data_IF_886196213269
#
_entry.id   IF_886196213269
#
_cell.length_a   1.000
_cell.length_b   1.000
_cell.length_c   1.000
_cell.angle_alpha   90.00
_cell.angle_beta   90.00
_cell.angle_gamma   90.00
#
_symmetry.space_group_name_H-M   'P 1'
#
loop_
_entity.id
_entity.type
_entity.pdbx_description
1 polymer ?
#
# COMPACT_ATOMS: atom_id res chain seq x y z
N UNK A 1 -12.39 -3.90 3.53
CA UNK A 1 -12.89 -3.85 2.06
C UNK A 1 -12.10 -3.71 1.38
N UNK A 2 -11.58 -2.45 1.08
CA UNK A 2 -10.49 -1.98 0.11
C UNK A 2 -8.82 -3.09 0.10
N UNK A 3 -8.19 -3.13 1.02
CA UNK A 3 -7.55 -4.31 1.23
C UNK A 3 -7.95 -5.42 0.75
N UNK A 4 -9.04 -6.10 1.12
CA UNK A 4 -9.36 -7.47 0.75
C UNK A 4 -9.54 -7.93 -0.85
N UNK A 5 -9.94 -6.65 -1.15
CA UNK A 5 -10.53 -6.35 -2.63
C UNK A 5 -8.61 -6.49 -3.18
N UNK A 6 -8.01 -5.26 -3.24
CA UNK A 6 -6.49 -5.37 -3.71
C UNK A 6 -5.73 -6.59 -3.66
N UNK A 7 -6.09 -7.30 -2.47
CA UNK A 7 -5.46 -8.72 -2.21
C UNK A 7 -6.00 -9.67 -2.91
N UNK A 8 -7.39 -9.56 -3.50
CA UNK A 8 -8.33 -11.00 -4.60
C UNK A 8 -7.68 -10.34 -5.61
N UNK A 9 -7.45 -8.93 -6.17
CA UNK A 9 -7.15 -8.40 -7.38
C UNK A 9 -5.52 -8.71 -7.75
N UNK A 10 -4.76 -8.94 -6.85
CA UNK A 10 -3.27 -9.40 -7.02
C UNK A 10 -3.08 -11.20 -7.27
N UNK A 11 -4.12 -11.90 -6.34
CA UNK A 11 -3.83 -13.45 -6.43
C UNK A 11 -4.21 -13.48 -8.67
N UNK A 12 -5.22 -12.99 -8.48
CA UNK A 12 -6.07 -12.59 -9.77
C UNK A 12 -5.05 -12.41 -10.66
N UNK A 13 -4.40 -11.74 -10.86
CA UNK A 13 -3.63 -11.25 -12.07
C UNK A 13 -2.11 -11.91 -11.70
N UNK A 14 -1.40 -12.62 -10.74
CA UNK A 14 -0.77 -13.28 -10.52
C UNK A 14 -1.10 -14.85 -10.89
N UNK A 15 -2.27 -15.59 -10.75
CA UNK A 15 -3.18 -16.66 -11.43
C UNK A 15 -2.82 -16.80 -12.97
N UNK A 16 -3.05 -15.58 -13.82
CA UNK A 16 -3.06 -15.09 -14.94
C UNK A 16 -1.76 -15.70 -15.22
N UNK A 17 -0.95 -14.57 -15.21
CA UNK A 17 0.22 -14.89 -14.72
C UNK A 17 1.02 -15.96 -15.39
N UNK A 18 0.77 -16.89 -14.23
CA UNK A 18 1.18 -18.50 -14.08
C UNK A 18 0.63 -19.18 -15.15
N UNK A 19 -0.55 -19.01 -15.61
CA UNK A 19 -1.19 -19.56 -16.58
C UNK A 19 -1.13 -19.15 -17.76
N UNK A 20 -0.25 -18.13 -18.04
CA UNK A 20 0.22 -17.85 -18.98
C UNK A 20 1.57 -18.35 -19.44
N UNK A 21 1.98 -19.04 -18.46
CA UNK A 21 3.66 -19.23 -18.48
C UNK A 21 4.88 -18.31 -18.08
N UNK A 22 4.11 -16.85 -17.68
CA UNK A 22 5.18 -15.93 -17.22
C UNK A 22 5.94 -16.08 -16.51
N UNK A 23 7.34 -15.90 -16.67
CA UNK A 23 8.64 -16.33 -15.25
C UNK A 23 7.83 -15.15 -14.40
N UNK A 24 7.89 -15.93 -13.16
CA UNK A 24 8.11 -15.24 -11.63
C UNK A 24 9.63 -14.74 -11.20
N UNK A 25 9.03 -13.25 -10.74
CA UNK A 25 10.08 -12.27 -10.39
C UNK A 25 10.97 -13.10 -9.41
N UNK A 26 12.16 -13.23 -9.34
CA UNK A 26 12.65 -14.33 -7.82
C UNK A 26 13.77 -13.19 -7.20
N UNK A 27 13.64 -12.17 -6.43
CA UNK A 27 14.53 -11.13 -5.88
C UNK A 27 15.21 -11.79 -4.61
N UNK A 28 16.20 -11.61 -4.59
CA UNK A 28 17.25 -11.93 -3.33
C UNK A 28 16.12 -11.81 -1.78
N UNK A 29 16.22 -13.00 -0.97
CA UNK A 29 15.23 -12.99 0.46
C UNK A 29 15.57 -11.94 1.28
N UNK A 30 17.13 -11.60 1.29
CA UNK A 30 17.68 -10.26 1.85
C UNK A 30 17.12 -9.16 1.62
N UNK A 31 16.66 -9.38 0.55
CA UNK A 31 15.89 -7.48 -0.54
C UNK A 31 14.49 -7.62 0.13
N UNK A 32 13.71 -9.10 0.39
CA UNK A 32 12.19 -9.04 0.23
C UNK A 32 12.24 -8.62 2.23
N UNK A 33 13.12 -9.00 2.95
CA UNK A 33 13.56 -9.01 4.32
C UNK A 33 13.40 -7.35 4.80
N UNK A 34 14.09 -7.12 3.43
CA UNK A 34 14.75 -5.31 3.69
C UNK A 34 13.69 -4.59 3.70
N UNK A 35 12.92 -4.53 2.56
CA UNK A 35 11.82 -4.08 1.74
C UNK A 35 10.55 -4.11 2.52
N UNK A 36 10.50 -5.39 3.07
CA UNK A 36 9.45 -5.62 4.78
C UNK A 36 9.40 -5.02 6.00
N UNK A 37 11.13 -4.64 6.32
CA UNK A 37 11.19 -4.04 7.39
C UNK A 37 11.11 -2.03 6.84
N UNK A 38 11.54 -2.13 5.66
CA UNK A 38 11.19 -0.62 5.74
C UNK A 38 10.14 -0.03 5.04
N UNK A 39 8.78 -0.83 4.90
CA UNK A 39 7.44 -0.57 4.69
C UNK A 39 7.15 -0.75 6.19
N UNK A 40 7.77 -1.70 6.45
CA UNK A 40 7.31 -1.44 8.35
C UNK A 40 7.11 -0.37 8.76
N UNK A 41 8.78 0.07 9.07
CA UNK A 41 9.07 1.36 10.00
C UNK A 41 8.44 2.67 9.21
N UNK A 42 8.60 2.90 7.72
CA UNK A 42 8.49 4.19 7.54
C UNK A 42 7.58 4.58 6.52
N UNK A 43 6.38 3.30 6.07
CA UNK A 43 4.85 3.83 6.06
C UNK A 43 5.16 4.26 4.55
N UNK A 44 4.32 4.63 4.07
CA UNK A 44 4.05 5.56 2.98
C UNK A 44 4.74 6.72 2.65
N UNK A 45 5.15 7.44 4.01
CA UNK A 45 6.14 8.35 3.86
C UNK A 45 7.48 8.25 3.60
N UNK A 46 7.76 6.90 3.49
CA UNK A 46 9.23 6.57 3.77
C UNK A 46 9.70 6.48 2.21
N UNK A 47 11.04 5.41 1.58
CA UNK A 47 11.72 4.95 0.74
C UNK A 47 11.79 3.45 0.77
N UNK A 48 11.87 2.81 -0.19
CA UNK A 48 12.02 1.56 0.13
C UNK A 48 12.85 1.11 -1.17
N UNK A 49 12.26 -0.53 -1.82
CA UNK A 49 13.09 -0.89 -2.79
C UNK A 49 11.96 -1.67 -3.33
N UNK A 50 12.58 -1.49 -5.08
CA UNK A 50 11.51 -1.95 -5.91
C UNK A 50 12.20 -3.37 -6.09
N UNK A 51 10.91 -4.57 -5.64
CA UNK A 51 12.03 -5.62 -5.53
C UNK A 51 11.81 -6.26 -6.54
N UNK A 52 11.05 -5.83 -7.85
CA UNK A 52 11.45 -6.33 -9.61
C UNK A 52 12.62 -5.73 -10.09
N UNK A 53 12.91 -4.71 -9.41
CA UNK A 53 13.71 -3.54 -10.43
C UNK A 53 15.49 -3.53 -9.60
N UNK A 54 15.41 -4.32 -8.36
CA UNK A 54 16.08 -4.06 -7.17
C UNK A 54 16.70 -2.10 -6.74
N UNK A 55 15.78 -1.55 -7.62
CA UNK A 55 16.38 -0.16 -7.39
C UNK A 55 15.29 0.63 -6.55
N UNK A 56 16.27 1.56 -5.68
CA UNK A 56 15.29 2.43 -5.03
C UNK A 56 14.39 3.16 -4.84
N UNK A 57 13.16 2.91 -4.42
CA UNK A 57 11.83 3.86 -5.05
C UNK A 57 11.04 4.28 -3.54
N UNK A 58 10.43 5.17 -4.25
CA UNK A 58 9.70 5.93 -2.73
C UNK A 58 8.28 4.62 -3.07
N UNK A 59 7.61 4.72 -1.67
CA UNK A 59 7.02 3.95 -1.42
C UNK A 59 5.40 4.28 -2.05
N UNK A 60 4.77 5.26 -1.91
CA UNK A 60 3.57 6.08 -2.87
C UNK A 60 4.09 6.04 -4.22
N UNK A 61 5.01 5.51 -4.85
CA UNK A 61 5.58 5.38 -6.35
C UNK A 61 5.36 3.74 -6.45
N UNK A 62 6.02 2.98 -5.26
CA UNK A 62 5.47 1.45 -5.02
C UNK A 62 3.69 1.48 -5.07
N UNK A 63 3.17 1.93 -4.26
CA UNK A 63 2.17 1.78 -4.17
C UNK A 63 1.03 2.08 -5.29
N UNK A 64 1.53 3.06 -6.37
CA UNK A 64 0.85 3.35 -7.25
C UNK A 64 0.51 2.33 -8.60
N UNK A 65 2.30 2.01 -8.69
CA UNK A 65 1.90 0.70 -9.52
C UNK A 65 1.86 -0.68 -9.06
N UNK A 66 1.47 -0.80 -7.97
CA UNK A 66 0.79 -2.24 -7.34
C UNK A 66 -0.63 -2.02 -7.37
N UNK A 67 -1.10 -0.18 -7.39
CA UNK A 67 -2.63 -0.43 -7.94
C UNK A 67 -2.84 -0.50 -9.15
N UNK A 68 -1.68 0.25 -10.37
CA UNK A 68 -1.69 0.09 -11.90
C UNK A 68 -1.71 -1.51 -12.03
N UNK A 69 -0.70 -2.27 -11.82
CA UNK A 69 -0.87 -3.72 -11.69
C UNK A 69 -2.05 -4.34 -11.39
N UNK A 70 -3.15 -3.91 -10.11
CA UNK A 70 -3.85 -4.80 -9.65
C UNK A 70 -5.05 -4.28 -10.63
N UNK A 71 -5.04 -2.90 -11.63
CA UNK A 71 -6.39 -2.33 -12.06
C UNK A 71 -7.28 -2.91 -13.33
N UNK A 72 -6.71 -3.75 -13.54
CA UNK A 72 -7.54 -5.05 -14.81
C UNK A 72 -8.32 -5.66 -14.12
N UNK A 73 -7.93 -6.38 -12.69
CA UNK A 73 -8.73 -7.59 -12.31
C UNK A 73 -9.36 -6.70 -11.63
N UNK A 74 -9.44 -5.28 -10.20
CA UNK A 74 -10.00 -4.65 -9.84
C UNK A 74 -11.28 -4.34 -10.31
N UNK A 75 -11.40 -3.95 -12.02
CA UNK A 75 -11.73 -3.68 -13.28
C UNK A 75 -12.98 -5.27 -13.22
N UNK A 76 -12.38 -6.17 -13.32
CA UNK A 76 -13.18 -7.54 -13.52
C UNK A 76 -14.08 -7.53 -12.52
N UNK A 77 -14.00 -7.33 -11.46
CA UNK A 77 -14.64 -7.58 -10.16
C UNK A 77 -15.27 -6.72 -9.72
N UNK A 78 -15.47 -5.33 -10.14
CA UNK A 78 -16.11 -3.97 -10.01
C UNK A 78 -15.69 -3.25 -9.08
N UNK A 79 -14.16 -3.25 -8.11
CA UNK A 79 -14.05 -2.94 -7.34
C UNK A 79 -12.60 -1.60 -7.56
N UNK A 80 -12.63 -1.42 -8.59
CA UNK A 80 -11.62 -0.44 -9.41
C UNK A 80 -11.94 1.08 -9.29
N UNK A 81 -12.76 1.26 -9.15
CA UNK A 81 -13.24 2.63 -8.77
C UNK A 81 -13.05 2.78 -7.43
N UNK A 82 -13.64 1.95 -5.97
CA UNK A 82 -13.30 1.86 -4.76
C UNK A 82 -12.19 1.55 -4.50
N UNK A 83 -11.47 0.66 -4.65
CA UNK A 83 -9.80 0.46 -4.29
C UNK A 83 -9.47 2.38 -4.56
N UNK A 84 -9.35 2.64 -6.13
CA UNK A 84 -8.24 3.79 -6.90
C UNK A 84 -8.86 4.73 -5.71
N UNK A 85 -9.78 5.26 -5.66
CA UNK A 85 -10.30 6.60 -4.50
C UNK A 85 -10.14 6.03 -3.03
N UNK A 86 -10.01 4.84 -2.39
CA UNK A 86 -8.76 4.09 -1.41
C UNK A 86 -7.70 5.00 -1.33
N UNK A 87 -6.74 4.10 -2.36
CA UNK A 87 -5.61 4.55 -2.51
C UNK A 87 -5.19 5.99 -2.51
N UNK A 88 -5.98 6.53 -3.89
CA UNK A 88 -5.44 8.04 -3.83
C UNK A 88 -5.81 8.95 -2.53
N UNK A 89 -6.68 8.80 -1.45
CA UNK A 89 -6.82 9.56 -0.77
C UNK A 89 -5.65 9.03 0.61
N UNK A 90 -5.54 8.11 0.27
CA UNK A 90 -4.08 7.73 1.53
C UNK A 90 -2.90 8.41 0.77
N UNK A 91 -2.55 8.08 -0.76
CA UNK A 91 -1.72 9.01 -1.48
C UNK A 91 -1.81 10.22 -1.42
N UNK A 92 -2.43 10.96 -1.14
CA UNK A 92 -2.73 12.44 -0.87
C UNK A 92 -2.75 13.06 0.44
N UNK A 93 -3.69 12.40 1.59
CA UNK A 93 -3.87 12.60 2.58
C UNK A 93 -3.59 12.15 3.89
N UNK A 94 -2.15 11.06 3.43
CA UNK A 94 -1.47 10.31 4.39
C UNK A 94 -2.44 9.23 5.04
N UNK A 95 -2.24 8.57 5.80
CA UNK A 95 -2.41 7.07 6.36
C UNK A 95 -2.90 7.25 7.97
N UNK A 96 -3.48 6.67 8.74
CA UNK A 96 -4.19 6.40 9.45
C UNK A 96 -2.78 6.81 10.87
N UNK A 97 -2.31 6.27 10.71
CA UNK A 97 -0.81 6.30 11.66
C UNK A 97 -0.25 7.72 11.63
N UNK A 98 0.38 8.05 10.42
CA UNK A 98 0.69 9.80 10.02
C UNK A 98 0.09 10.50 11.00
N UNK A 99 -1.74 10.32 10.69
CA UNK A 99 -2.97 11.50 11.61
C UNK A 99 -2.43 11.04 12.58
N UNK A 100 -2.74 10.32 13.29
CA UNK A 100 -2.48 9.31 14.60
C UNK A 100 -1.39 10.09 15.55
N UNK A 101 0.02 10.06 14.86
CA UNK A 101 1.25 10.55 15.12
C UNK A 101 1.54 11.90 15.38
N UNK A 102 0.65 12.68 14.17
CA UNK A 102 0.27 13.94 14.09
C UNK A 102 -0.46 14.82 15.12
N UNK A 103 -1.65 13.75 16.05
CA UNK A 103 -2.53 14.27 16.98
C UNK A 103 -1.67 13.99 18.02
N UNK A 104 -0.99 12.84 18.60
CA UNK A 104 -0.66 12.65 19.47
C UNK A 104 0.94 14.10 19.75
N UNK A 105 1.34 13.95 18.77
CA UNK A 105 2.72 15.46 18.69
C UNK A 105 2.19 16.61 18.84
N UNK A 106 0.82 17.26 18.87
CA UNK A 106 0.32 18.30 19.61
C UNK A 106 0.05 18.77 21.20
N UNK A 107 0.10 17.91 21.48
CA UNK A 107 -0.32 17.59 23.25
C UNK A 107 0.66 16.83 23.82
N UNK A 108 0.63 15.55 23.06
CA UNK A 108 1.81 14.36 24.10
C UNK A 108 0.35 13.47 24.77
N UNK A 109 -0.98 13.35 24.11
CA UNK A 109 -1.85 12.85 25.07
C UNK A 109 -2.43 12.14 24.09
N UNK A 110 -2.48 10.41 24.51
CA UNK A 110 -3.08 9.33 24.27
C UNK A 110 -4.62 9.71 23.95
N UNK A 111 -5.14 9.98 24.11
CA UNK A 111 -6.82 10.80 23.74
C UNK A 111 -6.69 11.70 22.41
N UNK A 112 -6.49 11.80 22.33
CA UNK A 112 -6.14 12.82 20.57
C UNK A 112 -5.52 11.75 19.88
N UNK A 113 -5.14 10.69 20.25
CA UNK A 113 -5.12 9.49 19.03
C UNK A 113 -5.94 9.03 19.30
N UNK A 114 -6.44 9.19 19.82
CA UNK A 114 -8.04 8.10 20.12
C UNK A 114 -9.07 9.01 19.40
N UNK A 115 -9.20 10.18 19.64
CA UNK A 115 -9.85 10.54 18.77
C UNK A 115 -9.74 10.88 17.09
N UNK A 116 -8.58 11.54 17.12
CA UNK A 116 -8.23 11.43 15.34
C UNK A 116 -8.62 10.06 14.74
N UNK A 117 -8.45 8.81 15.55
CA UNK A 117 -8.99 7.44 15.16
C UNK A 117 -10.64 7.03 14.95
N UNK A 118 -11.10 7.98 15.38
CA UNK A 118 -13.00 8.07 15.82
C UNK A 118 -13.33 9.19 15.07
N UNK A 119 -13.16 9.93 14.83
CA UNK A 119 -13.35 11.36 14.47
C UNK A 119 -13.11 11.45 12.92
N UNK A 120 -14.32 11.08 11.92
CA UNK A 120 -13.70 11.49 10.31
C UNK A 120 -13.32 12.93 10.16
N UNK A 121 -11.59 12.66 9.81
CA UNK A 121 -11.27 13.95 9.65
C UNK A 121 -11.89 14.71 8.74
N UNK A 122 -11.83 15.99 8.97
CA UNK A 122 -12.51 17.19 8.18
C UNK A 122 -11.76 17.09 7.17
#
# INVERSE_FOLDING_TARGET
>A
AGLAALGRARVGVSSRAVDAGEPAPDPPQEMLRAAYWLAARDGLGGRGVDVCTGRPAGFRELAGDLLAHALPALGDAGDAAFVTRGVRRLLAGGTGAERQRAAYRRRGRLADVVDAALLPGG
#
